data_IF_010413345462
#
_entry.id   IF_010413345462
#
_cell.length_a   1.000
_cell.length_b   1.000
_cell.length_c   1.000
_cell.angle_alpha   90.00
_cell.angle_beta   90.00
_cell.angle_gamma   90.00
#
_symmetry.space_group_name_H-M   'P 1'
#
loop_
_entity.id
_entity.type
_entity.pdbx_description
1 polymer ?
#
# COMPACT_ATOMS: atom_id res chain seq x y z
N UNK A 1 -10.78 21.21 4.15
CA UNK A 1 -11.27 19.62 3.83
C UNK A 1 -10.04 18.69 4.06
N UNK A 2 -11.00 17.88 5.38
CA UNK A 2 -9.42 16.79 5.70
C UNK A 2 -10.30 15.52 4.69
N UNK A 3 -9.45 14.83 3.98
CA UNK A 3 -9.45 13.57 3.47
C UNK A 3 -9.99 12.90 4.09
N UNK A 4 -11.34 11.79 3.62
CA UNK A 4 -11.56 10.83 3.67
C UNK A 4 -11.00 9.70 4.46
N UNK A 5 -10.25 9.52 3.72
CA UNK A 5 -8.37 8.86 3.75
C UNK A 5 -8.04 8.60 4.72
N UNK A 6 -8.01 9.81 5.49
CA UNK A 6 -7.02 9.85 6.24
C UNK A 6 -6.90 9.07 7.48
N UNK A 7 -7.26 8.61 8.10
CA UNK A 7 -7.37 7.52 9.56
C UNK A 7 -7.26 5.92 8.67
N UNK A 8 -7.17 5.54 7.61
CA UNK A 8 -6.87 4.61 6.69
C UNK A 8 -4.77 4.80 7.09
N UNK A 9 -4.57 6.48 6.17
CA UNK A 9 -3.29 6.13 6.24
C UNK A 9 -2.73 6.57 7.08
N UNK A 10 -3.45 7.04 8.47
CA UNK A 10 -3.02 7.08 9.91
C UNK A 10 -2.06 5.74 10.11
N UNK A 11 -2.75 4.66 10.26
CA UNK A 11 -3.24 3.50 10.69
C UNK A 11 -2.63 2.59 9.79
N UNK A 12 -2.32 3.08 8.83
CA UNK A 12 -2.06 1.66 7.81
C UNK A 12 -0.56 1.87 7.07
N UNK A 13 -0.57 3.58 6.71
CA UNK A 13 0.78 4.39 5.98
C UNK A 13 2.03 3.94 6.03
N UNK A 14 1.75 3.31 7.68
CA UNK A 14 3.28 2.98 7.59
C UNK A 14 3.80 1.45 8.00
N UNK A 15 3.06 0.98 7.72
CA UNK A 15 3.14 -0.80 7.25
C UNK A 15 3.15 -1.34 6.05
N UNK A 16 2.33 -1.04 5.17
CA UNK A 16 2.30 -1.32 3.33
C UNK A 16 2.31 -0.58 2.59
N UNK A 17 2.72 -0.05 1.84
CA UNK A 17 2.23 0.68 0.28
C UNK A 17 1.00 0.48 -0.26
N UNK A 18 -0.07 1.49 -0.09
CA UNK A 18 -1.21 1.06 -1.30
C UNK A 18 -0.95 0.65 -2.69
N UNK A 19 -1.65 -0.34 -2.94
CA UNK A 19 -1.53 -1.10 -3.70
C UNK A 19 -2.02 0.05 -5.64
N UNK A 20 -2.98 0.46 -5.54
CA UNK A 20 -3.65 1.33 -6.17
C UNK A 20 -3.03 2.36 -6.32
N UNK A 21 -1.95 3.13 -5.40
CA UNK A 21 -1.33 4.39 -5.12
C UNK A 21 -0.07 3.91 -5.94
N UNK A 22 0.42 2.53 -6.48
CA UNK A 22 1.51 1.99 -6.65
C UNK A 22 2.78 2.05 -5.93
N UNK A 23 3.61 1.32 -6.24
CA UNK A 23 4.75 0.53 -5.70
C UNK A 23 6.34 0.62 -6.13
N UNK A 24 6.98 1.74 -5.76
CA UNK A 24 8.42 1.62 -6.61
C UNK A 24 9.72 0.87 -5.51
N UNK A 25 10.56 -0.06 -5.93
CA UNK A 25 11.10 -0.94 -5.92
C UNK A 25 12.56 -0.23 -6.54
N UNK A 26 14.31 -0.17 -6.24
CA UNK A 26 15.00 0.10 -6.54
C UNK A 26 15.08 -1.54 -7.65
N UNK A 27 15.99 -1.37 -8.26
CA UNK A 27 16.17 -2.91 -9.42
C UNK A 27 16.69 -4.01 -8.45
N UNK A 28 17.43 -3.46 -7.62
CA UNK A 28 18.41 -4.74 -6.65
C UNK A 28 17.28 -5.14 -5.53
N UNK A 29 16.78 -4.14 -5.49
CA UNK A 29 15.44 -4.70 -4.27
C UNK A 29 14.59 -5.73 -4.84
N UNK A 30 13.95 -5.56 -5.89
CA UNK A 30 13.53 -6.23 -6.81
C UNK A 30 13.97 -7.47 -7.12
N UNK A 31 15.25 -7.75 -7.61
CA UNK A 31 15.99 -8.94 -7.95
C UNK A 31 16.07 -9.13 -6.75
N UNK A 32 16.19 -9.26 -5.49
CA UNK A 32 16.49 -9.37 -4.08
C UNK A 32 15.01 -10.36 -3.82
N UNK A 33 14.33 -9.55 -3.81
CA UNK A 33 12.47 -9.47 -3.78
C UNK A 33 12.26 -11.19 -4.05
N UNK A 34 12.63 -11.27 -5.59
CA UNK A 34 12.35 -12.15 -6.82
C UNK A 34 12.85 -13.77 -5.93
N UNK A 35 14.25 -13.66 -4.76
CA UNK A 35 14.67 -14.85 -4.24
C UNK A 35 13.85 -15.09 -3.21
N UNK A 36 13.43 -14.50 -2.43
CA UNK A 36 12.58 -14.52 -1.41
C UNK A 36 11.08 -15.05 -1.44
N UNK A 37 10.49 -14.98 -2.83
CA UNK A 37 9.09 -15.39 -3.15
C UNK A 37 8.83 -16.21 -2.68
N UNK A 38 9.45 -17.57 -2.42
CA UNK A 38 8.77 -18.79 -1.48
C UNK A 38 8.42 -18.91 0.04
N UNK A 39 9.58 -17.84 0.73
CA UNK A 39 9.19 -17.60 1.92
C UNK A 39 7.92 -16.12 2.25
N UNK A 40 7.98 -15.29 1.19
CA UNK A 40 7.20 -14.10 1.81
C UNK A 40 5.88 -15.04 1.30
N UNK A 41 5.58 -16.24 0.96
CA UNK A 41 3.94 -17.35 0.94
C UNK A 41 3.45 -17.11 1.89
N UNK A 42 4.20 -17.22 3.23
CA UNK A 42 3.60 -17.13 4.86
C UNK A 42 2.57 -16.07 4.98
N UNK A 43 2.99 -15.09 3.89
CA UNK A 43 1.89 -13.85 4.36
C UNK A 43 0.71 -13.95 3.52
N UNK A 44 0.41 -15.16 2.51
CA UNK A 44 -0.90 -15.00 1.74
C UNK A 44 -2.14 -14.97 2.14
N UNK A 45 -2.11 -15.31 3.97
CA UNK A 45 -3.23 -15.18 4.91
C UNK A 45 -3.28 -13.54 5.13
N UNK A 46 -2.26 -12.21 4.40
CA UNK A 46 -3.08 -11.07 4.96
C UNK A 46 -3.69 -10.91 3.74
N UNK A 47 -4.76 -9.90 4.05
CA UNK A 47 -5.45 -8.99 3.30
C UNK A 47 -4.89 -7.83 2.51
N UNK A 48 -4.97 -8.46 0.97
CA UNK A 48 -4.52 -7.47 0.08
C UNK A 48 -2.75 -8.24 -0.69
N UNK A 49 -2.44 -7.81 -1.62
CA UNK A 49 -1.06 -7.93 -2.31
C UNK A 49 -0.12 -7.01 -1.75
N UNK A 50 -0.89 -6.11 -1.75
CA UNK A 50 0.10 -4.89 -1.02
C UNK A 50 0.42 -4.99 0.48
N UNK A 51 -0.66 -5.68 1.31
CA UNK A 51 -0.35 -5.96 2.45
C UNK A 51 1.06 -7.12 2.89
N UNK A 52 0.66 -8.33 1.86
CA UNK A 52 1.92 -9.12 1.74
C UNK A 52 3.15 -8.88 1.35
N UNK A 53 3.28 -7.71 0.32
CA UNK A 53 4.28 -7.34 -0.56
C UNK A 53 5.03 -6.61 0.79
N UNK A 54 4.47 -5.69 1.56
CA UNK A 54 4.86 -4.64 2.85
C UNK A 54 5.22 -5.47 3.85
N UNK A 55 4.63 -6.44 4.40
CA UNK A 55 5.13 -7.33 5.36
C UNK A 55 6.22 -8.06 4.55
N UNK A 56 6.31 -8.71 3.92
CA UNK A 56 7.63 -9.36 3.59
C UNK A 56 8.86 -8.43 3.23
N UNK A 57 9.16 -7.29 2.36
CA UNK A 57 9.63 -6.61 2.34
C UNK A 57 10.19 -5.98 4.02
N UNK A 58 9.36 -5.55 4.61
CA UNK A 58 9.75 -4.83 6.00
C UNK A 58 10.47 -6.50 7.38
N UNK A 59 9.76 -7.72 7.15
CA UNK A 59 10.21 -8.49 8.18
C UNK A 59 11.27 -9.28 7.78
N UNK A 60 11.61 -9.85 6.76
CA UNK A 60 12.17 -11.22 5.61
C UNK A 60 13.39 -10.20 4.84
N UNK A 61 13.13 -8.78 4.12
CA UNK A 61 14.07 -8.11 4.11
C UNK A 61 14.39 -7.38 4.62
N UNK A 62 13.94 -6.74 5.86
CA UNK A 62 14.37 -5.52 6.63
C UNK A 62 14.62 -4.33 6.33
N UNK A 63 13.87 -4.03 5.30
CA UNK A 63 13.73 -2.33 4.22
C UNK A 63 12.55 -1.95 4.83
N UNK A 64 12.46 -0.91 5.16
CA UNK A 64 11.98 0.22 5.76
C UNK A 64 10.95 0.84 4.58
N UNK A 65 9.67 0.68 4.74
CA UNK A 65 8.26 1.50 3.97
C UNK A 65 9.01 3.38 3.66
N UNK A 66 9.29 3.87 2.87
CA UNK A 66 9.42 5.24 2.78
C UNK A 66 7.94 6.11 1.93
N UNK A 67 7.49 6.57 2.47
CA UNK A 67 5.88 7.49 2.25
C UNK A 67 6.39 8.44 0.81
N UNK A 68 6.10 8.45 -0.06
CA UNK A 68 5.89 9.33 -1.04
C UNK A 68 4.42 9.93 -1.05
N UNK A 69 4.42 11.40 -0.74
CA UNK A 69 3.31 12.40 -0.93
C UNK A 69 2.71 12.43 -2.31
N UNK A 70 3.44 12.20 -3.07
CA UNK A 70 2.83 11.84 -4.99
C UNK A 70 2.30 10.64 -5.33
N UNK A 71 1.69 10.12 -4.35
CA UNK A 71 1.26 8.56 -5.16
C UNK A 71 0.06 8.58 -4.42
N UNK A 72 -1.42 8.94 -5.43
CA UNK A 72 -2.03 9.13 -5.23
C UNK A 72 -3.21 7.93 -5.21
N UNK A 73 -3.46 7.20 -4.40
CA UNK A 73 -4.61 5.52 -4.65
C UNK A 73 -5.78 6.22 -5.46
N UNK A 74 -6.23 7.52 -4.75
CA UNK A 74 -7.01 8.47 -5.76
C UNK A 74 -7.29 10.05 -5.57
N UNK A 75 -7.04 10.11 -7.35
CA UNK A 75 -6.77 11.81 -7.83
C UNK A 75 -8.06 12.44 -7.56
N UNK A 76 -8.51 12.67 -6.67
CA UNK A 76 -9.54 13.37 -6.28
C UNK A 76 -8.94 13.99 -5.04
N UNK A 77 -9.69 15.32 -4.97
CA UNK A 77 -9.16 16.15 -3.32
C UNK A 77 -10.35 16.33 -2.97
N UNK A 78 -10.02 16.36 -1.16
CA UNK A 78 -11.64 16.35 -0.68
C UNK A 78 -12.32 15.35 0.08
N UNK A 79 -13.07 15.45 0.44
CA UNK A 79 -14.11 14.43 0.34
C UNK A 79 -14.87 13.95 -0.39
N UNK A 80 -14.55 12.45 -1.17
CA UNK A 80 -15.20 11.48 -2.54
C UNK A 80 -16.85 11.12 -1.60
N UNK A 81 -17.01 11.32 -0.66
CA UNK A 81 -18.10 10.13 -0.06
C UNK A 81 -19.51 10.36 -0.83
N UNK A 82 -19.66 11.79 -1.27
CA UNK A 82 -21.08 12.04 -2.24
C UNK A 82 -20.62 11.49 -4.19
N UNK A 83 -19.66 11.63 -4.66
CA UNK A 83 -18.91 11.36 -5.67
C UNK A 83 -18.95 9.96 -6.20
N UNK A 84 -18.68 9.10 -5.11
CA UNK A 84 -18.73 7.44 -5.28
C UNK A 84 -20.13 6.80 -4.61
N UNK A 85 -20.94 7.45 -3.96
CA UNK A 85 -22.43 7.21 -3.40
C UNK A 85 -22.65 6.23 -4.62
N UNK A 86 -23.12 5.50 -5.09
CA UNK A 86 -23.94 4.76 -6.09
C UNK A 86 -25.50 5.40 -5.92
N UNK A 87 -25.37 6.39 -6.99
CA UNK A 87 -26.73 6.99 -6.90
C UNK A 87 -27.87 6.49 -6.07
N UNK A 88 -28.85 7.30 -5.14
CA UNK A 88 -29.82 7.06 -4.16
C UNK A 88 -30.78 7.43 -5.38
N UNK A 89 -31.68 6.66 -6.35
CA UNK A 89 -32.31 6.53 -6.90
C UNK A 89 -33.79 6.21 -5.35
#
# INVERSE_FOLDING_TARGET
DVPDNRDQVQRFGTYFAYGGGGIVLSRPLALLFSTYTKQCKRYLNIFGGDGMIGKCVTEILKVRLIKNNNFHQMDHRGDNTGYLESGKD
#
